data_IF_159113844228
#
_entry.id   IF_159113844228
#
_cell.length_a   1.000
_cell.length_b   1.000
_cell.length_c   1.000
_cell.angle_alpha   90.00
_cell.angle_beta   90.00
_cell.angle_gamma   90.00
#
_symmetry.space_group_name_H-M   'P 1'
#
loop_
_entity.id
_entity.type
_entity.pdbx_description
1 polymer ?
#
# COMPACT_ATOMS: atom_id res chain seq x y z
N UNK A 1 -25.64 -90.31 26.70
CA UNK A 1 -26.95 -89.29 27.45
C UNK A 1 -26.54 -88.37 27.46
N UNK A 2 -27.73 -87.39 26.57
CA UNK A 2 -27.24 -86.22 25.49
C UNK A 2 -27.84 -84.79 26.98
N UNK A 3 -26.82 -84.34 27.40
CA UNK A 3 -27.20 -83.06 27.94
C UNK A 3 -27.21 -81.74 27.08
N UNK A 4 -28.81 -81.28 26.77
CA UNK A 4 -28.94 -80.03 26.22
C UNK A 4 -28.84 -78.87 26.97
N UNK A 5 -27.91 -77.93 26.35
CA UNK A 5 -27.42 -76.56 26.95
C UNK A 5 -28.29 -75.64 26.61
N UNK A 6 -28.75 -74.83 27.41
CA UNK A 6 -29.56 -73.99 26.91
C UNK A 6 -29.17 -72.83 25.88
N UNK A 7 -29.75 -72.14 24.79
CA UNK A 7 -29.47 -71.23 24.79
C UNK A 7 -29.87 -69.64 25.26
N UNK A 8 -29.76 -68.96 25.75
CA UNK A 8 -30.39 -68.06 26.20
C UNK A 8 -30.17 -66.78 25.29
N UNK A 9 -31.01 -66.02 24.51
CA UNK A 9 -30.98 -65.27 23.86
C UNK A 9 -31.01 -64.09 23.98
N UNK A 10 -30.00 -62.99 24.68
CA UNK A 10 -30.07 -61.68 24.75
C UNK A 10 -30.52 -60.79 23.90
N UNK A 11 -31.90 -60.54 23.70
CA UNK A 11 -31.91 -59.25 22.79
C UNK A 11 -31.50 -58.10 23.39
N UNK A 12 -30.56 -57.71 22.28
CA UNK A 12 -29.77 -56.11 22.20
C UNK A 12 -30.77 -55.44 21.75
N UNK A 13 -31.45 -54.15 22.68
CA UNK A 13 -32.65 -53.00 22.09
C UNK A 13 -31.86 -52.37 21.49
N UNK A 14 -31.34 -52.49 20.14
CA UNK A 14 -30.77 -50.94 19.48
C UNK A 14 -31.66 -49.88 19.59
N UNK A 15 -31.56 -48.83 20.61
CA UNK A 15 -32.01 -47.57 20.21
C UNK A 15 -31.25 -46.86 19.05
N UNK A 16 -32.11 -46.30 18.06
CA UNK A 16 -31.38 -45.62 17.20
C UNK A 16 -30.99 -44.25 17.97
N UNK A 17 -30.00 -43.71 18.65
CA UNK A 17 -29.30 -42.37 18.78
C UNK A 17 -29.53 -41.29 17.44
N UNK A 18 -30.90 -40.53 17.84
CA UNK A 18 -30.96 -40.30 16.58
C UNK A 18 -29.65 -38.63 17.07
N UNK A 19 -29.01 -38.20 16.53
CA UNK A 19 -28.07 -37.45 16.76
C UNK A 19 -28.68 -36.09 15.46
N UNK A 20 -29.73 -35.53 16.28
CA UNK A 20 -30.00 -34.41 15.22
C UNK A 20 -28.03 -33.05 15.76
N UNK A 21 -28.01 -33.39 14.57
CA UNK A 21 -27.17 -32.34 14.61
C UNK A 21 -27.64 -31.26 14.08
N UNK A 22 -28.49 -30.46 15.09
CA UNK A 22 -28.33 -29.02 15.00
C UNK A 22 -26.68 -28.34 13.87
N UNK A 23 -27.03 -28.04 12.93
CA UNK A 23 -26.38 -27.38 11.97
C UNK A 23 -26.69 -26.40 12.05
N UNK A 24 -25.97 -25.61 13.15
CA UNK A 24 -26.13 -24.02 13.48
C UNK A 24 -25.75 -23.91 11.64
N UNK A 25 -26.28 -23.55 11.42
CA UNK A 25 -26.30 -22.55 10.25
C UNK A 25 -25.97 -21.32 10.73
N UNK A 26 -24.48 -21.31 11.24
CA UNK A 26 -24.16 -19.71 11.21
C UNK A 26 -24.78 -18.81 9.94
N UNK A 27 -25.79 -18.11 10.34
CA UNK A 27 -26.77 -17.13 9.88
C UNK A 27 -24.74 -16.03 9.12
N UNK A 28 -24.42 -16.66 8.39
CA UNK A 28 -22.88 -15.69 7.90
C UNK A 28 -23.52 -14.68 7.19
N UNK A 29 -24.20 -13.94 7.57
CA UNK A 29 -24.76 -12.58 6.91
C UNK A 29 -23.59 -11.98 6.32
N UNK A 30 -23.25 -12.58 4.72
CA UNK A 30 -22.55 -12.38 3.78
C UNK A 30 -22.81 -11.00 3.21
N UNK A 31 -21.52 -10.25 3.86
CA UNK A 31 -21.27 -9.04 3.01
C UNK A 31 -21.85 -8.68 2.01
N UNK A 32 -22.23 -7.90 1.51
CA UNK A 32 -22.98 -7.47 0.57
C UNK A 32 -22.85 -6.20 0.00
N UNK A 33 -22.79 -5.96 -1.30
CA UNK A 33 -22.71 -4.57 -1.78
C UNK A 33 -21.41 -3.20 -0.98
N UNK A 34 -22.07 -2.64 -0.86
CA UNK A 34 -20.75 -1.53 -0.67
C UNK A 34 -20.40 -2.03 0.76
N UNK A 35 -20.79 -2.50 1.75
CA UNK A 35 -20.20 -2.90 3.11
C UNK A 35 -19.22 -4.22 2.76
N UNK A 36 -19.54 -4.95 1.75
CA UNK A 36 -18.98 -5.86 1.19
C UNK A 36 -17.45 -5.07 0.25
N UNK A 37 -17.34 -4.24 -0.68
CA UNK A 37 -16.56 -3.71 -0.77
C UNK A 37 -16.04 -2.87 -0.11
N UNK A 38 -16.47 -2.19 0.94
CA UNK A 38 -15.32 -1.60 1.99
C UNK A 38 -14.62 -2.42 2.85
N UNK A 39 -15.06 -3.48 3.21
CA UNK A 39 -14.16 -4.25 3.90
C UNK A 39 -12.55 -4.97 2.85
N UNK A 40 -13.57 -5.34 1.87
CA UNK A 40 -12.70 -5.56 0.66
C UNK A 40 -11.66 -4.52 0.32
N UNK A 41 -11.41 -3.53 0.22
CA UNK A 41 -10.84 -2.26 0.33
C UNK A 41 -10.17 -1.56 1.54
N UNK A 42 -10.73 -2.14 2.89
CA UNK A 42 -9.48 -2.16 3.55
C UNK A 42 -8.04 -3.35 3.74
N UNK A 43 -9.09 -4.71 3.55
CA UNK A 43 -8.27 -6.02 3.27
C UNK A 43 -6.62 -5.85 1.87
N UNK A 44 -7.29 -5.01 0.72
CA UNK A 44 -6.86 -4.65 -0.17
C UNK A 44 -5.28 -3.26 0.07
N UNK A 45 -6.01 -2.44 0.80
CA UNK A 45 -5.39 -1.11 1.32
C UNK A 45 -3.90 -1.48 2.18
N UNK A 46 -4.14 -2.88 3.08
CA UNK A 46 -3.60 -2.40 3.97
C UNK A 46 -2.51 -4.08 3.44
N UNK A 47 -2.28 -4.79 2.36
CA UNK A 47 -1.62 -5.50 2.11
C UNK A 47 -0.80 -5.00 1.21
N UNK A 48 0.79 -5.52 1.23
CA UNK A 48 2.02 -5.17 0.73
C UNK A 48 1.41 -5.04 -0.96
N UNK A 49 0.85 -6.11 -1.38
CA UNK A 49 0.74 -6.27 -2.68
C UNK A 49 -0.75 -6.71 -3.17
N UNK A 50 -1.95 -5.80 -2.58
CA UNK A 50 -3.20 -5.70 -2.85
C UNK A 50 -3.18 -4.91 -4.33
N UNK A 51 -2.50 -3.81 -4.12
CA UNK A 51 -2.65 -3.28 -5.82
C UNK A 51 -2.59 -3.99 -6.67
N UNK A 52 -1.69 -5.01 -7.19
CA UNK A 52 -1.57 -6.19 -7.75
C UNK A 52 -2.37 -6.88 -7.89
N UNK A 53 -3.32 -7.35 -6.92
CA UNK A 53 -4.22 -8.15 -6.76
C UNK A 53 -5.68 -8.26 -7.77
N UNK A 54 -5.67 -9.22 -8.31
CA UNK A 54 -6.83 -9.37 -9.57
C UNK A 54 -8.59 -8.85 -8.38
N UNK A 55 -8.54 -9.25 -7.67
CA UNK A 55 -9.41 -8.80 -6.59
C UNK A 55 -9.76 -8.11 -6.20
N UNK A 56 -8.38 -7.33 -6.04
CA UNK A 56 -8.69 -6.05 -5.30
C UNK A 56 -8.78 -4.71 -6.41
N UNK A 57 -8.57 -4.94 -7.78
CA UNK A 57 -8.80 -3.90 -8.47
C UNK A 57 -10.39 -3.45 -8.58
N UNK A 58 -11.41 -3.84 -8.79
CA UNK A 58 -12.81 -3.69 -8.80
C UNK A 58 -12.82 -2.76 -7.05
N UNK A 59 -13.02 -3.39 -6.10
CA UNK A 59 -12.78 -2.20 -4.91
C UNK A 59 -12.13 -0.88 -4.80
N UNK A 60 -10.90 -1.28 -4.97
CA UNK A 60 -10.10 -0.33 -5.26
C UNK A 60 -10.49 0.78 -6.23
N UNK A 61 -10.38 0.52 -7.28
CA UNK A 61 -11.21 1.58 -8.06
C UNK A 61 -12.40 2.23 -8.06
N UNK A 62 -13.21 1.78 -7.42
CA UNK A 62 -14.32 2.39 -6.55
C UNK A 62 -14.03 2.85 -5.21
N UNK A 63 -13.28 2.40 -4.45
CA UNK A 63 -12.80 3.45 -3.57
C UNK A 63 -12.09 4.64 -3.97
N UNK A 64 -10.58 4.44 -4.85
CA UNK A 64 -10.18 5.75 -5.66
C UNK A 64 -10.63 6.73 -6.68
N UNK A 65 -11.98 6.30 -7.27
CA UNK A 65 -12.87 6.83 -7.47
C UNK A 65 -14.06 7.62 -6.26
N UNK A 66 -13.92 7.88 -5.34
CA UNK A 66 -14.53 8.45 -3.98
C UNK A 66 -13.52 10.04 -4.29
N UNK A 67 -14.44 11.35 -4.42
CA UNK A 67 -13.34 12.68 -4.75
C UNK A 67 -14.50 13.26 -4.15
N UNK A 68 -14.28 14.41 -4.20
CA UNK A 68 -14.68 16.13 -4.14
C UNK A 68 -13.42 16.50 -3.91
N UNK A 69 -14.83 18.42 -4.38
CA UNK A 69 -13.44 19.89 -4.63
C UNK A 69 -12.23 20.06 -3.90
N UNK A 70 -12.69 19.41 -2.47
CA UNK A 70 -11.91 19.79 -1.74
C UNK A 70 -10.85 18.16 -1.19
N UNK A 71 -9.71 18.08 -0.93
CA UNK A 71 -9.48 16.79 -0.29
C UNK A 71 -9.69 16.55 0.95
N UNK A 72 -9.82 17.68 1.96
CA UNK A 72 -10.28 16.92 3.12
C UNK A 72 -11.77 16.71 2.70
N UNK A 73 -12.58 16.80 2.14
CA UNK A 73 -13.66 16.36 1.91
C UNK A 73 -13.85 14.84 1.40
N UNK A 74 -12.81 14.57 0.33
CA UNK A 74 -12.52 13.57 -0.40
C UNK A 74 -12.01 12.69 0.89
N UNK A 75 -11.53 13.52 1.75
CA UNK A 75 -10.56 12.18 3.03
C UNK A 75 -11.88 11.39 3.95
N UNK A 76 -12.96 12.95 4.27
CA UNK A 76 -14.60 12.44 5.04
C UNK A 76 -15.12 11.36 4.04
N UNK A 77 -15.37 11.79 2.84
CA UNK A 77 -16.03 10.77 1.70
C UNK A 77 -15.48 9.14 1.92
N UNK A 78 -13.83 9.17 2.11
CA UNK A 78 -13.60 7.48 1.60
C UNK A 78 -13.28 7.35 3.06
N UNK A 79 -13.43 7.61 4.08
CA UNK A 79 -13.82 7.31 5.76
C UNK A 79 -15.10 6.51 5.74
N UNK A 80 -16.03 8.25 5.57
CA UNK A 80 -17.49 7.14 5.87
C UNK A 80 -17.54 6.08 4.98
N UNK A 81 -17.05 6.17 3.41
CA UNK A 81 -16.57 4.41 2.91
C UNK A 81 -16.15 3.53 3.63
N UNK A 82 -14.96 3.83 4.03
CA UNK A 82 -14.20 2.68 5.07
C UNK A 82 -15.27 2.16 5.94
N UNK A 83 -15.89 3.30 6.54
CA UNK A 83 -16.70 2.90 7.96
C UNK A 83 -17.96 1.89 7.72
N UNK A 84 -18.44 1.81 6.13
CA UNK A 84 -19.48 0.35 6.10
C UNK A 84 -18.71 -1.08 6.43
N UNK A 85 -17.74 -0.61 6.64
CA UNK A 85 -17.04 -2.27 6.51
C UNK A 85 -17.32 -2.53 8.79
N UNK A 86 -17.95 -3.80 8.63
CA UNK A 86 -18.45 -3.71 10.43
C UNK A 86 -17.18 -3.33 11.52
N UNK A 87 -16.00 -4.08 10.96
CA UNK A 87 -14.86 -4.43 11.71
C UNK A 87 -14.19 -3.05 11.52
N UNK A 88 -14.65 -1.84 10.62
CA UNK A 88 -13.74 -0.82 10.79
C UNK A 88 -13.45 -0.20 12.07
N UNK A 89 -14.55 0.26 12.98
CA UNK A 89 -14.52 0.79 14.20
C UNK A 89 -14.57 -0.31 15.08
N UNK A 90 -13.91 -1.52 15.27
CA UNK A 90 -14.38 -2.31 15.90
C UNK A 90 -13.94 -2.40 17.47
N UNK A 91 -12.19 -1.40 17.33
CA UNK A 91 -11.20 -1.02 18.37
C UNK A 91 -10.78 -0.23 17.96
N UNK A 92 -9.46 0.40 18.48
CA UNK A 92 -9.01 1.77 18.34
C UNK A 92 -7.93 1.53 16.91
N UNK A 93 -7.77 0.11 17.45
CA UNK A 93 -6.14 -0.24 16.80
C UNK A 93 -6.80 -0.47 14.69
N UNK A 94 -8.24 -1.01 14.70
CA UNK A 94 -9.07 -0.61 13.87
C UNK A 94 -9.57 0.81 12.81
N UNK A 95 -9.80 1.44 14.03
CA UNK A 95 -9.88 2.80 13.71
C UNK A 95 -9.24 3.64 12.98
N UNK A 96 -7.79 3.27 13.94
CA UNK A 96 -6.42 4.10 13.13
C UNK A 96 -6.49 3.81 12.06
N UNK A 97 -6.17 2.09 11.71
CA UNK A 97 -6.04 1.93 10.01
C UNK A 97 -6.80 2.70 9.53
N UNK A 98 -7.77 2.40 9.47
CA UNK A 98 -9.21 3.44 8.67
C UNK A 98 -8.75 4.74 8.11
N UNK A 99 -8.37 5.24 9.43
CA UNK A 99 -8.04 6.56 9.91
C UNK A 99 -6.58 6.80 8.59
N UNK A 100 -5.30 5.53 8.24
CA UNK A 100 -4.15 5.78 8.09
C UNK A 100 -4.91 5.78 6.60
N UNK A 101 -5.82 4.32 5.87
CA UNK A 101 -6.12 3.94 4.73
C UNK A 101 -7.15 5.44 3.77
N UNK A 102 -7.85 6.03 4.64
CA UNK A 102 -8.11 7.03 3.68
C UNK A 102 -7.50 7.89 3.41
N UNK A 103 -6.04 8.40 3.82
CA UNK A 103 -4.78 9.27 3.33
C UNK A 103 -4.15 8.63 1.91
N UNK A 104 -4.46 7.26 2.25
CA UNK A 104 -3.54 6.53 0.89
C UNK A 104 -4.12 7.12 -0.74
N UNK A 105 -3.07 7.68 -1.21
CA UNK A 105 -3.16 7.78 -2.59
C UNK A 105 -2.77 7.13 -3.47
N UNK A 106 -1.82 6.22 -3.24
CA UNK A 106 -0.64 5.06 -4.48
C UNK A 106 -0.05 4.27 -3.26
N UNK A 107 0.37 3.42 -3.76
CA UNK A 107 1.57 2.41 -3.60
C UNK A 107 3.12 2.83 -2.61
N UNK A 108 3.10 2.29 -1.19
CA UNK A 108 4.05 2.58 -0.51
C UNK A 108 5.53 1.90 -0.73
N UNK A 109 5.54 1.40 -2.18
CA UNK A 109 6.99 0.04 -2.48
C UNK A 109 7.81 1.40 -2.94
N UNK A 110 9.34 0.92 -3.26
CA UNK A 110 10.44 1.68 -3.43
C UNK A 110 10.04 2.37 -4.66
N UNK A 111 9.61 1.38 -5.65
CA UNK A 111 9.23 1.87 -7.64
C UNK A 111 8.28 2.65 -7.13
N UNK A 112 7.07 2.66 -6.59
CA UNK A 112 5.86 3.88 -6.75
C UNK A 112 6.74 5.04 -6.02
N UNK A 113 7.33 5.11 -4.86
CA UNK A 113 7.90 6.12 -4.06
C UNK A 113 9.02 6.75 -4.87
N UNK A 114 10.20 5.96 -5.85
CA UNK A 114 11.09 6.90 -7.19
C UNK A 114 10.19 7.33 -8.21
N UNK A 115 9.17 6.83 -8.74
CA UNK A 115 7.86 7.73 -10.01
C UNK A 115 7.51 8.85 -9.32
N UNK A 116 7.20 9.39 -7.86
CA UNK A 116 6.79 10.45 -7.39
C UNK A 116 8.16 11.59 -7.50
N UNK A 117 7.97 12.79 -7.88
CA UNK A 117 8.47 13.94 -8.32
C UNK A 117 8.28 14.97 -7.12
N UNK A 118 9.06 15.49 -7.00
CA UNK A 118 9.07 17.15 -6.24
C UNK A 118 9.64 17.88 -7.08
N UNK A 119 8.88 19.15 -6.96
CA UNK A 119 9.73 20.08 -7.83
C UNK A 119 9.44 21.40 -7.21
N UNK A 120 10.73 21.98 -7.59
CA UNK A 120 11.37 23.58 -6.61
C UNK A 120 11.31 24.27 -7.49
N UNK A 121 10.40 26.08 -7.41
CA UNK A 121 11.05 26.98 -8.19
C UNK A 121 12.56 27.87 -7.24
N UNK A 122 13.10 27.88 -8.53
CA UNK A 122 14.58 27.75 -7.77
C UNK A 122 15.13 29.65 -9.28
N UNK A 123 14.86 30.68 -8.60
CA UNK A 123 15.00 31.74 -9.57
C UNK A 123 14.10 31.48 -10.38
N UNK A 124 14.12 32.03 -12.07
CA UNK A 124 13.71 31.45 -13.06
C UNK A 124 12.98 30.47 -13.38
N UNK A 125 13.52 28.88 -12.64
CA UNK A 125 13.72 27.65 -12.62
C UNK A 125 12.80 26.69 -12.60
N UNK A 126 12.22 25.90 -13.19
CA UNK A 126 11.87 24.72 -12.03
C UNK A 126 12.89 23.57 -11.96
N UNK A 127 13.13 23.16 -11.04
CA UNK A 127 14.22 21.83 -10.43
C UNK A 127 12.96 20.70 -9.82
N UNK A 128 13.78 19.80 -10.21
CA UNK A 128 13.11 18.28 -9.68
C UNK A 128 14.06 17.51 -9.11
N UNK A 129 13.39 16.70 -8.42
CA UNK A 129 14.06 15.15 -8.01
C UNK A 129 13.66 13.90 -7.47
N UNK A 130 13.56 13.04 -7.15
CA UNK A 130 12.52 11.89 -6.64
C UNK A 130 12.09 12.88 -5.05
N UNK A 131 10.97 12.49 -4.73
CA UNK A 131 10.55 13.05 -3.32
C UNK A 131 11.52 12.84 -2.36
N UNK A 132 12.21 13.32 -1.41
CA UNK A 132 13.06 12.60 -0.31
C UNK A 132 12.50 12.32 0.69
N UNK A 133 10.97 12.53 1.08
CA UNK A 133 10.34 12.18 2.37
C UNK A 133 9.19 10.78 2.09
N UNK A 134 9.27 10.08 2.87
CA UNK A 134 8.08 9.07 3.07
C UNK A 134 7.01 9.89 3.08
N UNK A 135 6.09 9.70 2.47
CA UNK A 135 4.24 10.27 2.90
C UNK A 135 4.40 9.58 4.19
N UNK A 136 3.16 10.06 5.24
CA UNK A 136 3.00 9.86 6.38
C UNK A 136 2.09 8.71 5.97
N UNK A 137 1.11 8.78 5.47
CA UNK A 137 0.26 7.65 5.38
C UNK A 137 1.66 6.11 4.87
N UNK A 138 1.93 6.53 4.40
CA UNK A 138 3.68 5.16 4.05
C UNK A 138 3.67 4.90 5.60
N UNK A 139 4.38 5.54 6.25
CA UNK A 139 4.99 5.55 7.59
C UNK A 139 3.89 4.85 8.31
N UNK A 140 2.79 5.27 8.75
CA UNK A 140 1.67 4.87 9.64
C UNK A 140 1.71 3.42 8.46
N UNK A 141 1.56 2.95 7.86
CA UNK A 141 1.14 1.73 7.19
C UNK A 141 2.27 0.65 7.91
N UNK A 142 3.53 1.14 7.42
CA UNK A 142 4.70 0.31 7.90
C UNK A 142 4.78 -0.02 9.63
N UNK A 143 4.11 1.09 10.10
CA UNK A 143 4.59 0.72 11.50
C UNK A 143 2.92 0.36 12.17
N UNK A 144 2.00 -0.10 11.47
CA UNK A 144 0.51 -0.29 11.26
C UNK A 144 0.76 -2.02 12.05
N UNK A 145 0.40 -2.67 13.15
CA UNK A 145 0.33 -4.22 12.96
C UNK A 145 -0.26 -4.76 12.07
N UNK A 146 -1.34 -4.35 12.20
CA UNK A 146 -2.85 -4.73 11.14
C UNK A 146 -2.60 -4.46 9.77
N UNK A 147 -1.16 -4.19 9.24
CA UNK A 147 -1.05 -4.55 7.94
C UNK A 147 0.16 -5.20 7.94
N UNK A 148 0.41 -5.77 6.25
CA UNK A 148 1.28 -6.48 5.70
C UNK A 148 2.71 -5.79 5.62
N UNK A 149 2.68 -4.59 5.69
CA UNK A 149 3.54 -3.49 5.63
C UNK A 149 4.44 -3.42 6.69
N UNK A 150 4.13 -3.82 8.40
CA UNK A 150 5.10 -4.02 8.93
C UNK A 150 5.91 -5.25 9.39
N UNK A 151 5.12 -6.42 8.06
CA UNK A 151 6.04 -7.06 8.24
C UNK A 151 7.43 -7.17 6.87
N UNK A 152 7.38 -6.49 5.97
CA UNK A 152 8.44 -6.22 5.37
C UNK A 152 9.47 -4.76 5.56
N UNK A 153 10.46 -4.78 5.08
CA UNK A 153 11.67 -3.73 5.16
C UNK A 153 11.05 -2.60 4.34
N UNK A 154 10.98 -1.82 5.60
CA UNK A 154 10.15 -0.55 4.75
C UNK A 154 11.45 0.07 3.79
N UNK A 155 11.27 1.10 3.11
CA UNK A 155 11.88 1.50 1.81
C UNK A 155 12.83 2.71 2.66
N UNK A 156 14.13 2.92 2.15
CA UNK A 156 14.69 4.12 2.88
C UNK A 156 15.35 4.95 1.29
N UNK A 157 15.56 6.34 1.20
CA UNK A 157 15.71 7.27 0.58
C UNK A 157 17.28 7.41 0.73
N UNK A 158 18.00 6.84 -0.58
CA UNK A 158 19.54 6.74 -0.56
C UNK A 158 20.12 7.54 -1.17
N UNK A 159 19.97 8.60 -2.12
CA UNK A 159 20.10 9.81 -2.86
C UNK A 159 20.46 10.95 -1.93
N UNK A 160 20.91 11.86 -2.12
CA UNK A 160 21.32 13.13 -1.77
C UNK A 160 19.89 13.73 -1.48
N UNK A 161 19.17 14.36 -0.51
CA UNK A 161 18.26 15.11 -0.38
C UNK A 161 18.16 16.58 -0.39
N UNK A 162 19.63 16.56 -0.91
CA UNK A 162 19.71 18.46 -1.39
C UNK A 162 19.74 18.44 -2.96
N UNK A 163 19.96 17.79 -3.38
CA UNK A 163 20.68 17.63 -5.16
C UNK A 163 18.90 18.11 -5.40
N UNK A 164 18.90 18.62 -6.62
CA UNK A 164 18.14 19.06 -7.25
C UNK A 164 18.65 19.39 -8.86
N UNK A 165 17.98 18.48 -9.64
CA UNK A 165 17.99 18.91 -11.27
C UNK A 165 17.52 19.61 -11.87
N UNK A 166 17.89 20.59 -13.18
CA UNK A 166 17.47 20.78 -14.20
C UNK A 166 16.13 19.84 -14.68
N UNK A 167 14.87 20.32 -15.06
CA UNK A 167 13.81 19.46 -15.68
C UNK A 167 14.49 18.68 -17.45
N UNK A 168 15.48 20.06 -17.87
CA UNK A 168 16.53 19.23 -19.27
C UNK A 168 17.21 17.98 -18.96
N UNK A 169 18.12 18.32 -17.58
CA UNK A 169 18.85 17.39 -17.04
C UNK A 169 18.18 15.78 -16.62
N UNK A 170 16.98 16.32 -16.14
CA UNK A 170 16.23 15.16 -15.09
C UNK A 170 15.49 14.15 -16.77
N UNK A 171 15.44 15.34 -17.90
CA UNK A 171 14.66 14.15 -19.00
C UNK A 171 15.69 13.52 -19.81
N UNK A 172 16.91 14.52 -19.74
CA UNK A 172 18.32 13.16 -20.81
C UNK A 172 18.44 12.70 -20.07
N UNK A 173 18.32 12.41 -18.11
CA UNK A 173 19.14 11.29 -17.42
C UNK A 173 20.51 11.56 -17.05
N UNK A 174 21.08 12.73 -17.48
CA UNK A 174 22.22 13.04 -17.06
C UNK A 174 22.51 14.79 -16.57
N UNK A 175 23.43 14.86 -15.77
CA UNK A 175 23.65 16.48 -16.02
C UNK A 175 25.04 16.66 -15.88
N UNK A 176 25.58 17.75 -16.67
CA UNK A 176 26.46 18.21 -17.37
C UNK A 176 27.09 18.81 -16.21
N UNK A 177 28.62 17.95 -15.70
CA UNK A 177 29.31 19.06 -14.52
C UNK A 177 30.20 19.61 -14.88
N UNK A 178 30.89 20.74 -14.50
CA UNK A 178 32.31 21.30 -15.14
C UNK A 178 33.42 20.73 -14.06
N UNK A 179 34.18 19.75 -14.67
CA UNK A 179 35.04 18.99 -14.07
C UNK A 179 36.83 20.04 -13.90
N UNK A 180 36.78 20.79 -15.26
CA UNK A 180 38.15 21.68 -15.44
C UNK A 180 37.86 23.03 -15.87
N UNK A 181 38.34 23.77 -15.21
CA UNK A 181 38.35 25.32 -15.99
C UNK A 181 39.51 25.88 -16.07
N UNK A 182 40.23 26.05 -17.53
CA UNK A 182 41.90 26.97 -17.14
C UNK A 182 41.32 28.41 -18.24
N UNK A 183 42.15 29.56 -17.74
CA UNK A 183 42.28 30.42 -18.61
C UNK A 183 42.72 30.66 -19.54
N UNK A 184 42.62 30.73 -21.44
CA UNK A 184 43.36 30.63 -22.18
C UNK A 184 43.67 31.81 -22.70
N UNK A 185 44.98 32.16 -22.13
CA UNK A 185 45.72 33.90 -22.57
C UNK A 185 45.15 34.40 -24.53
N UNK A 186 45.42 32.80 -25.11
CA UNK A 186 45.29 33.33 -26.37
C UNK A 186 43.71 33.90 -27.30
N UNK A 187 42.87 33.37 -26.31
CA UNK A 187 41.29 33.19 -26.60
C UNK A 187 40.66 34.21 -25.97
N UNK A 188 41.73 34.70 -24.55
CA UNK A 188 40.95 35.85 -23.69
C UNK A 188 39.51 35.16 -22.97
N UNK A 189 39.55 34.09 -23.15
CA UNK A 189 38.16 33.06 -22.37
C UNK A 189 38.84 31.41 -21.21
N UNK A 190 37.69 31.11 -21.02
CA UNK A 190 38.02 29.84 -19.93
C UNK A 190 38.00 29.16 -21.17
N UNK A 191 38.69 27.92 -20.97
CA UNK A 191 38.89 26.57 -21.76
C UNK A 191 37.95 25.88 -20.61
N UNK A 192 36.73 25.57 -20.92
CA UNK A 192 36.36 24.75 -19.80
C UNK A 192 35.73 22.86 -20.43
N UNK A 193 35.99 22.11 -19.61
CA UNK A 193 35.87 20.70 -19.81
C UNK A 193 34.18 20.57 -19.13
N UNK A 194 33.94 19.93 -19.43
CA UNK A 194 32.53 19.08 -19.02
C UNK A 194 32.66 17.98 -19.00
N UNK A 195 31.38 16.76 -18.05
CA UNK A 195 31.74 15.25 -18.07
C UNK A 195 30.46 15.36 -18.00
N UNK A 196 29.37 14.58 -18.54
CA UNK A 196 28.40 14.31 -18.27
C UNK A 196 28.34 12.89 -17.42
N UNK A 197 27.44 13.08 -16.39
CA UNK A 197 27.18 12.37 -15.19
C UNK A 197 25.79 12.19 -15.08
N UNK A 198 25.48 10.72 -15.16
CA UNK A 198 24.02 9.95 -15.12
C UNK A 198 23.37 10.53 -13.23
N UNK A 199 22.15 10.51 -14.19
CA UNK A 199 21.49 11.12 -12.73
C UNK A 199 20.55 9.73 -12.12
N UNK A 200 20.66 9.35 -10.54
CA UNK A 200 20.37 8.16 -10.14
C UNK A 200 18.48 8.72 -9.69
N UNK A 201 18.13 8.10 -10.29
CA UNK A 201 16.69 7.90 -10.11
C UNK A 201 15.88 7.08 -9.62
N UNK A 202 16.41 5.85 -9.18
CA UNK A 202 16.64 4.90 -8.18
C UNK A 202 16.98 5.37 -6.54
N UNK A 203 16.16 6.15 -5.91
CA UNK A 203 15.93 6.83 -4.57
C UNK A 203 15.97 6.01 -3.50
N UNK A 204 14.79 5.26 -3.70
CA UNK A 204 14.15 4.45 -2.81
C UNK A 204 14.50 3.13 -3.01
N UNK A 205 15.10 2.42 -2.11
CA UNK A 205 15.30 1.10 -2.17
C UNK A 205 14.93 0.26 -0.78
#
# INVERSE_FOLDING_TARGET
MKKLSKLTIVSILIVPMLIHSDAVLADDDLLTGDKRTACEVILCLSSSVGRGISECKSPLKKYFSISAKRWRDTLKKRRNFLDLCPTANENEKMSALTTILQHQEYACDAETLNNRLENKWYMTKTKVRVQSYMPSFCNDLYNHEFTEFSQIKKPKYVCDPNKWYSVEDWKRGFERVEVSRKWNYRKQEYDIVYKDVEIQKNCWQ
#
